data_IF_657654524620
#
_entry.id   IF_657654524620
#
_cell.length_a   1.000
_cell.length_b   1.000
_cell.length_c   1.000
_cell.angle_alpha   90.00
_cell.angle_beta   90.00
_cell.angle_gamma   90.00
#
_symmetry.space_group_name_H-M   'P 1'
#
loop_
_entity.id
_entity.type
_entity.pdbx_description
1 polymer ?
#
# COMPACT_ATOMS: atom_id res chain seq x y z
N UNK A 1 -11.46 37.41 -11.44
CA UNK A 1 -11.19 37.42 -10.11
C UNK A 1 -11.87 37.28 -8.81
N UNK A 2 -13.57 37.43 -9.18
CA UNK A 2 -14.34 37.38 -8.12
C UNK A 2 -14.99 36.11 -8.78
N UNK A 3 -15.28 36.35 -9.64
CA UNK A 3 -15.98 34.73 -10.20
C UNK A 3 -15.31 33.41 -10.22
N UNK A 4 -13.92 33.33 -10.22
CA UNK A 4 -12.97 32.75 -10.72
C UNK A 4 -12.82 31.53 -8.96
N UNK A 5 -12.61 32.60 -8.03
CA UNK A 5 -13.34 32.54 -6.48
C UNK A 5 -14.31 31.65 -6.19
N UNK A 6 -15.34 32.01 -6.64
CA UNK A 6 -16.73 31.37 -6.29
C UNK A 6 -16.90 30.29 -7.21
N UNK A 7 -16.41 30.00 -8.24
CA UNK A 7 -16.39 28.51 -8.92
C UNK A 7 -15.20 27.43 -8.30
N UNK A 8 -13.84 28.18 -7.91
CA UNK A 8 -13.46 27.27 -7.10
C UNK A 8 -13.73 26.90 -5.41
N UNK A 9 -14.82 27.71 -4.60
CA UNK A 9 -15.48 27.31 -3.70
C UNK A 9 -16.10 26.27 -3.80
N UNK A 10 -16.91 26.44 -5.49
CA UNK A 10 -18.23 25.80 -5.28
C UNK A 10 -17.42 23.90 -5.55
N UNK A 11 -16.41 24.13 -6.53
CA UNK A 11 -15.99 22.09 -6.79
C UNK A 11 -15.05 21.94 -5.69
N UNK A 12 -14.95 22.99 -4.48
CA UNK A 12 -13.84 22.51 -3.17
C UNK A 12 -15.38 21.72 -2.26
N UNK A 13 -16.83 22.63 -2.70
CA UNK A 13 -17.85 22.29 -1.86
C UNK A 13 -17.91 20.90 -2.06
N UNK A 14 -17.98 20.32 -3.34
CA UNK A 14 -18.65 19.27 -4.01
C UNK A 14 -17.67 18.04 -3.96
N UNK A 15 -16.01 18.25 -3.83
CA UNK A 15 -15.19 17.61 -3.98
C UNK A 15 -15.45 17.28 -2.33
N UNK A 16 -15.33 17.76 -0.89
CA UNK A 16 -16.08 17.72 0.15
C UNK A 16 -17.26 16.90 0.23
N UNK A 17 -18.28 17.04 -0.30
CA UNK A 17 -19.31 16.53 -0.21
C UNK A 17 -19.08 14.69 -0.54
N UNK A 18 -18.60 14.88 -1.96
CA UNK A 18 -18.26 13.38 -2.56
C UNK A 18 -17.24 12.49 -1.76
N UNK A 19 -15.92 13.68 -0.89
CA UNK A 19 -15.33 13.09 0.03
C UNK A 19 -15.92 11.82 1.38
N UNK A 20 -17.47 12.99 1.90
CA UNK A 20 -17.95 12.54 3.18
C UNK A 20 -18.92 11.85 2.79
N UNK A 21 -19.23 11.32 1.49
CA UNK A 21 -20.16 10.33 0.92
C UNK A 21 -19.45 8.92 0.99
N UNK A 22 -18.05 8.88 0.36
CA UNK A 22 -16.81 8.20 0.11
C UNK A 22 -16.63 7.67 1.84
N UNK A 23 -16.67 8.83 2.76
CA UNK A 23 -15.93 8.24 4.15
C UNK A 23 -17.14 7.24 4.85
N UNK A 24 -18.58 7.87 4.74
CA UNK A 24 -19.68 6.73 5.12
C UNK A 24 -19.89 6.36 4.27
N UNK A 25 -19.80 5.80 3.23
CA UNK A 25 -19.65 4.04 2.54
C UNK A 25 -18.38 3.86 2.99
N UNK A 26 -17.21 3.91 3.56
CA UNK A 26 -16.14 2.80 3.92
C UNK A 26 -16.52 2.69 5.27
N UNK A 27 -17.14 3.25 6.22
CA UNK A 27 -17.37 3.35 7.82
C UNK A 27 -18.68 2.16 7.70
N UNK A 28 -19.79 2.31 6.63
CA UNK A 28 -21.03 1.08 6.50
C UNK A 28 -20.00 -0.31 6.27
N UNK A 29 -19.14 0.09 5.32
CA UNK A 29 -18.65 -1.26 4.98
C UNK A 29 -17.33 -2.04 6.08
N UNK A 30 -16.87 -1.39 6.80
CA UNK A 30 -16.12 -1.40 7.61
C UNK A 30 -17.25 -1.95 8.89
N UNK A 31 -17.78 -1.62 9.16
CA UNK A 31 -19.25 -2.17 10.48
C UNK A 31 -20.05 -3.63 9.99
N UNK A 32 -19.70 -4.12 8.54
CA UNK A 32 -20.38 -4.91 8.08
C UNK A 32 -19.15 -5.96 8.39
N UNK A 33 -17.92 -5.62 7.65
CA UNK A 33 -17.18 -6.86 7.99
C UNK A 33 -16.48 -7.20 9.37
N UNK A 34 -16.65 -6.01 10.31
CA UNK A 34 -16.49 -6.24 11.92
C UNK A 34 -17.93 -7.22 12.30
N UNK A 35 -19.25 -7.00 11.93
CA UNK A 35 -20.38 -7.71 12.54
C UNK A 35 -20.42 -9.34 11.69
N UNK A 36 -19.98 -9.29 10.79
CA UNK A 36 -19.48 -10.80 9.93
C UNK A 36 -18.06 -11.51 10.71
N UNK A 37 -17.08 -10.82 11.09
CA UNK A 37 -16.11 -11.47 12.00
C UNK A 37 -16.36 -11.78 13.37
N UNK A 38 -17.32 -11.22 14.27
CA UNK A 38 -17.87 -11.45 14.88
C UNK A 38 -18.74 -12.59 15.23
N UNK A 39 -19.50 -12.80 13.80
CA UNK A 39 -20.16 -14.38 14.34
C UNK A 39 -19.30 -15.44 13.35
N UNK A 40 -18.23 -15.41 13.39
CA UNK A 40 -17.12 -16.50 12.33
C UNK A 40 -16.87 -17.03 13.64
N UNK A 41 -16.71 -17.95 13.04
CA UNK A 41 -15.58 -19.45 14.16
C UNK A 41 -14.49 -19.21 13.77
N UNK A 42 -13.34 -19.84 14.60
CA UNK A 42 -12.13 -19.75 14.09
C UNK A 42 -11.96 -20.69 13.14
N UNK A 43 -11.71 -20.04 11.80
CA UNK A 43 -11.32 -20.73 10.57
C UNK A 43 -12.00 -20.80 9.68
N UNK A 44 -12.89 -20.39 9.26
CA UNK A 44 -14.18 -19.99 8.76
C UNK A 44 -14.03 -18.91 7.71
N UNK A 45 -13.28 -18.78 6.25
CA UNK A 45 -13.51 -17.71 5.37
C UNK A 45 -14.43 -16.88 5.43
N UNK A 46 -14.62 -15.43 5.57
CA UNK A 46 -15.30 -14.06 5.27
C UNK A 46 -16.25 -14.61 4.35
N UNK A 47 -17.65 -14.59 4.67
CA UNK A 47 -18.53 -13.90 3.68
C UNK A 47 -18.78 -13.02 2.95
N UNK A 48 -18.07 -11.85 3.25
CA UNK A 48 -18.07 -11.09 2.57
C UNK A 48 -16.70 -10.44 1.33
N UNK A 49 -15.88 -11.01 2.08
CA UNK A 49 -14.45 -10.79 1.25
C UNK A 49 -14.42 -12.04 0.48
N UNK A 50 -14.87 -13.65 0.71
CA UNK A 50 -14.86 -14.62 -0.31
C UNK A 50 -15.37 -14.78 -1.38
N UNK A 51 -16.32 -13.72 -1.94
CA UNK A 51 -17.24 -13.92 -2.96
C UNK A 51 -16.78 -13.03 -3.79
N UNK A 52 -16.47 -11.66 -3.65
CA UNK A 52 -16.20 -10.81 -4.42
C UNK A 52 -14.64 -9.85 -5.17
N UNK A 53 -13.94 -10.62 -3.68
CA UNK A 53 -12.54 -10.13 -4.20
C UNK A 53 -11.78 -11.29 -4.81
N UNK A 54 -11.75 -10.67 -6.40
CA UNK A 54 -10.81 -11.57 -6.40
C UNK A 54 -9.20 -11.39 -6.25
N UNK A 55 -8.66 -12.11 -5.75
CA UNK A 55 -7.34 -11.72 -5.42
C UNK A 55 -6.63 -11.69 -6.50
N UNK A 56 -5.63 -10.46 -6.58
CA UNK A 56 -5.06 -10.22 -7.69
C UNK A 56 -3.92 -10.70 -7.79
N UNK A 57 -3.20 -11.43 -9.04
CA UNK A 57 -2.47 -12.30 -9.22
C UNK A 57 -0.89 -11.49 -8.66
N UNK A 58 -0.09 -12.27 -8.53
CA UNK A 58 1.26 -11.57 -7.38
C UNK A 58 1.41 -11.02 -7.99
N UNK A 59 1.82 -10.46 -8.93
CA UNK A 59 2.88 -9.55 -10.45
C UNK A 59 2.28 -8.23 -10.22
N UNK A 60 0.64 -8.70 -9.90
CA UNK A 60 -0.12 -7.14 -9.99
C UNK A 60 -0.09 -6.30 -8.67
N UNK A 61 -0.07 -7.11 -7.17
CA UNK A 61 0.58 -7.05 -6.04
C UNK A 61 1.38 -6.23 -6.05
N UNK A 62 2.70 -6.59 -6.34
CA UNK A 62 3.97 -6.79 -7.01
C UNK A 62 4.51 -5.29 -7.42
N UNK A 63 3.53 -4.88 -8.49
CA UNK A 63 3.53 -3.70 -9.49
C UNK A 63 3.27 -2.38 -8.28
N UNK A 64 1.79 -2.51 -7.95
CA UNK A 64 1.42 -1.49 -7.02
C UNK A 64 2.77 -1.38 -6.01
N UNK A 65 3.06 -2.14 -5.34
CA UNK A 65 4.38 -2.09 -4.06
C UNK A 65 5.49 -1.11 -5.22
N UNK A 66 5.67 -1.82 -6.47
CA UNK A 66 7.10 -1.18 -6.46
C UNK A 66 6.68 0.34 -7.13
N UNK A 67 5.52 0.29 -7.32
CA UNK A 67 4.71 1.81 -7.87
C UNK A 67 4.80 3.20 -6.89
N UNK A 68 4.45 2.25 -5.12
CA UNK A 68 4.21 2.78 -4.23
C UNK A 68 5.45 3.44 -3.83
N UNK A 69 6.52 2.54 -3.71
CA UNK A 69 7.70 2.48 -3.69
C UNK A 69 8.81 3.66 -4.19
N UNK A 70 8.53 3.32 -4.95
CA UNK A 70 9.12 4.57 -6.27
C UNK A 70 8.57 6.28 -6.11
N UNK A 71 7.25 6.01 -6.10
CA UNK A 71 6.64 7.60 -5.89
C UNK A 71 7.51 8.17 -4.27
N UNK A 72 6.74 7.33 -3.58
CA UNK A 72 7.92 7.64 -2.13
C UNK A 72 9.11 8.23 -1.95
N UNK A 73 9.85 7.26 -2.59
CA UNK A 73 11.65 7.84 -2.54
C UNK A 73 11.74 8.80 -3.61
N UNK A 74 10.83 8.82 -5.04
CA UNK A 74 11.02 10.36 -5.56
C UNK A 74 10.82 11.50 -5.25
N UNK A 75 9.62 11.50 -4.18
CA UNK A 75 9.21 12.80 -3.56
C UNK A 75 10.14 12.81 -2.38
N UNK A 76 10.77 11.69 -1.28
CA UNK A 76 11.48 11.75 -0.70
C UNK A 76 13.21 12.49 -1.40
N UNK A 77 13.60 12.17 -2.56
CA UNK A 77 14.51 12.79 -3.32
C UNK A 77 14.50 14.19 -3.60
N UNK A 78 13.29 14.75 -3.70
CA UNK A 78 12.69 15.83 -4.65
C UNK A 78 13.15 17.01 -3.64
N UNK A 79 13.02 16.94 -2.35
CA UNK A 79 12.81 18.13 -1.36
C UNK A 79 13.97 17.56 -0.36
N UNK A 80 15.17 17.53 -0.78
CA UNK A 80 15.99 16.96 0.79
C UNK A 80 16.01 17.75 1.68
N UNK A 81 15.72 19.15 1.65
CA UNK A 81 15.73 19.95 2.61
C UNK A 81 14.00 20.13 3.43
N UNK A 82 13.36 18.85 3.12
CA UNK A 82 12.20 18.46 3.88
C UNK A 82 11.99 17.58 4.74
N UNK A 83 11.78 17.33 5.41
CA UNK A 83 11.78 15.94 6.76
C UNK A 83 10.38 15.47 5.79
N UNK A 84 10.79 14.41 5.42
CA UNK A 84 10.07 13.41 4.54
C UNK A 84 8.81 13.04 5.59
N UNK A 85 7.35 13.31 5.14
CA UNK A 85 6.32 13.07 5.93
C UNK A 85 5.99 11.50 6.78
N UNK A 86 6.40 10.55 6.31
CA UNK A 86 6.95 9.62 6.37
C UNK A 86 8.37 9.63 6.59
N UNK A 87 8.96 8.84 7.10
CA UNK A 87 10.95 8.56 7.54
C UNK A 87 10.37 7.00 6.43
N UNK A 88 12.16 6.99 5.76
CA UNK A 88 12.29 5.40 5.08
C UNK A 88 12.01 4.19 6.09
N UNK A 89 12.21 4.13 7.36
CA UNK A 89 12.07 3.41 8.25
C UNK A 89 10.68 2.91 8.22
N UNK A 90 9.58 3.55 8.41
CA UNK A 90 8.37 3.36 8.65
C UNK A 90 7.80 2.73 7.25
N UNK A 91 8.06 3.05 6.13
CA UNK A 91 7.95 2.59 4.98
C UNK A 91 8.88 0.89 4.98
N UNK A 92 10.06 0.75 4.97
CA UNK A 92 10.78 -0.81 5.39
C UNK A 92 9.93 -1.31 6.66
N UNK A 93 9.37 -1.01 8.02
CA UNK A 93 8.42 -1.63 8.43
C UNK A 93 7.18 -1.70 8.24
N UNK A 94 6.39 -1.11 7.01
CA UNK A 94 5.41 -1.42 6.85
C UNK A 94 5.35 -2.74 5.74
N UNK A 95 6.19 -2.77 4.65
CA UNK A 95 6.86 -3.87 3.86
C UNK A 95 6.73 -5.13 4.19
N UNK A 96 7.44 -5.04 5.47
CA UNK A 96 7.53 -6.53 6.56
C UNK A 96 6.34 -6.67 7.00
N UNK A 97 5.24 -5.79 7.75
CA UNK A 97 4.16 -5.83 8.45
C UNK A 97 3.47 -6.24 7.18
N UNK A 98 2.93 -5.70 6.21
CA UNK A 98 2.06 -5.75 5.27
C UNK A 98 1.33 -7.27 5.14
N UNK A 99 2.76 -7.94 5.25
CA UNK A 99 2.50 -9.49 4.45
C UNK A 99 2.90 -9.58 3.37
N UNK A 100 3.25 -8.64 2.61
CA UNK A 100 3.23 -8.42 1.04
C UNK A 100 4.67 -8.60 0.30
N UNK A 101 5.76 -8.63 1.45
CA UNK A 101 6.93 -8.84 1.28
C UNK A 101 7.40 -10.24 1.95
N UNK A 102 7.99 -11.39 1.51
CA UNK A 102 8.68 -12.25 2.07
C UNK A 102 10.41 -12.31 2.08
N UNK A 103 10.57 -12.49 3.06
CA UNK A 103 11.98 -12.51 3.07
C UNK A 103 12.93 -13.78 2.87
N UNK A 104 12.50 -14.58 3.25
CA UNK A 104 12.79 -15.70 2.82
C UNK A 104 12.26 -16.44 1.19
N UNK A 105 11.66 -15.92 0.84
CA UNK A 105 11.44 -16.44 -0.44
C UNK A 105 12.56 -15.30 -1.20
N UNK A 106 12.09 -13.73 -0.66
CA UNK A 106 13.14 -12.99 -1.63
C UNK A 106 14.75 -13.20 -1.68
N UNK A 107 15.11 -13.21 -0.14
CA UNK A 107 16.44 -14.07 0.07
C UNK A 107 17.13 -15.38 -1.33
N UNK A 108 15.64 -16.46 -1.38
CA UNK A 108 16.02 -17.83 -1.60
C UNK A 108 15.89 -17.25 -3.51
N UNK A 109 14.96 -16.44 -3.86
CA UNK A 109 14.91 -15.98 -5.62
C UNK A 109 16.86 -15.33 -5.45
N UNK A 110 17.04 -14.93 -4.63
CA UNK A 110 17.49 -13.39 -4.85
C UNK A 110 19.69 -13.58 -4.24
N UNK A 111 20.38 -14.91 -4.67
CA UNK A 111 21.58 -15.42 -3.98
C UNK A 111 22.76 -14.07 -3.87
N UNK A 112 22.52 -13.29 -4.91
CA UNK A 112 23.61 -12.13 -4.83
C UNK A 112 22.95 -11.12 -3.62
N UNK A 113 22.03 -10.56 -3.42
CA UNK A 113 21.27 -10.05 -1.66
C UNK A 113 22.29 -11.35 -0.96
N UNK A 114 21.53 -12.03 -1.26
CA UNK A 114 21.90 -13.25 0.35
C UNK A 114 23.62 -13.27 0.53
N UNK A 115 24.24 -13.83 -0.19
CA UNK A 115 25.69 -13.90 -0.05
C UNK A 115 26.11 -12.45 -0.12
N UNK A 116 26.01 -11.71 -0.03
CA UNK A 116 26.11 -9.88 0.24
C UNK A 116 25.83 -9.65 1.72
N UNK A 117 24.96 -10.78 2.14
CA UNK A 117 24.33 -10.41 3.93
C UNK A 117 23.67 -9.38 4.00
N UNK A 118 23.26 -8.25 2.64
CA UNK A 118 22.24 -7.39 2.56
C UNK A 118 20.98 -7.36 3.39
N UNK A 119 20.50 -6.82 4.29
CA UNK A 119 19.13 -6.30 4.72
C UNK A 119 18.01 -6.45 3.51
N UNK A 120 17.36 -7.67 3.15
CA UNK A 120 16.72 -7.99 1.46
C UNK A 120 14.91 -6.62 1.80
N UNK A 121 14.66 -6.61 2.60
CA UNK A 121 13.58 -5.08 2.52
C UNK A 121 14.21 -3.97 2.12
N UNK A 122 15.33 -3.42 2.82
CA UNK A 122 16.35 -2.33 1.95
C UNK A 122 16.63 -2.39 0.82
N UNK A 123 17.72 -3.77 0.79
CA UNK A 123 17.56 -3.94 -0.92
C UNK A 123 16.21 -3.92 -1.80
N UNK A 124 14.95 -4.15 -1.88
CA UNK A 124 13.72 -4.48 -2.77
C UNK A 124 13.19 -2.97 -2.14
N UNK A 125 13.38 -2.10 -1.15
CA UNK A 125 13.37 -0.77 -1.01
C UNK A 125 13.81 0.06 -2.15
N UNK A 126 15.06 -0.22 -2.21
CA UNK A 126 16.49 0.65 -2.54
C UNK A 126 16.39 0.46 -4.24
N UNK A 127 16.29 -0.82 -4.44
CA UNK A 127 16.47 -1.81 -5.75
C UNK A 127 16.11 -2.08 -6.45
N UNK A 128 15.46 -3.26 -5.02
CA UNK A 128 15.06 -4.80 -6.27
C UNK A 128 13.75 -4.47 -6.77
N UNK A 129 12.88 -3.30 -6.10
CA UNK A 129 11.28 -2.54 -7.24
C UNK A 129 12.05 -2.67 -8.94
N UNK A 130 13.32 -1.58 -8.37
CA UNK A 130 13.45 -1.19 -9.82
C UNK A 130 13.80 -2.28 -10.75
N UNK A 131 14.53 -3.09 -10.46
CA UNK A 131 15.48 -4.35 -10.86
C UNK A 131 13.93 -5.30 -11.54
N UNK A 132 12.51 -4.97 -10.80
CA UNK A 132 11.71 -6.07 -11.21
C UNK A 132 11.43 -7.15 -10.58
N UNK A 133 12.09 -7.61 -9.23
CA UNK A 133 12.22 -8.64 -8.38
C UNK A 133 11.09 -8.83 -7.52
N UNK A 134 10.76 -9.91 -7.80
CA UNK A 134 9.75 -10.30 -6.69
C UNK A 134 9.68 -10.07 -5.10
N UNK A 135 8.69 -9.41 -4.82
CA UNK A 135 8.62 -9.35 -3.33
C UNK A 135 8.26 -9.96 -2.03
N UNK A 136 7.87 -11.22 -2.93
CA UNK A 136 6.73 -12.26 -2.38
C UNK A 136 6.33 -13.29 -3.40
N UNK A 137 5.57 -14.89 -2.56
CA UNK A 137 5.03 -15.44 -3.83
C UNK A 137 3.58 -15.39 -3.78
N UNK A 138 2.78 -13.89 -2.93
CA UNK A 138 1.38 -13.39 -3.12
C UNK A 138 1.10 -12.45 -3.99
#
# INVERSE_FOLDING_TARGET
MSEDVDALRAELAETQARLKDAQGEMARLVRLAEADLQRRRPGEPSSVVASSVRRPPAKEVAARIAKFVHLYREAAAASPERTPVVPEQTMLDWLETSGLFDRHFYLSCNDDVANAGADPTRHYYNHGSEEGRLPGTL
#
